data_IF_022375214343
#
_entry.id   IF_022375214343
#
_cell.length_a   1.000
_cell.length_b   1.000
_cell.length_c   1.000
_cell.angle_alpha   90.00
_cell.angle_beta   90.00
_cell.angle_gamma   90.00
#
_symmetry.space_group_name_H-M   'P 1'
#
loop_
_entity.id
_entity.type
_entity.pdbx_description
1 polymer ?
#
# COMPACT_ATOMS: atom_id res chain seq x y z
N UNK A 1 10.22 -10.53 -20.60
CA UNK A 1 10.60 -8.85 -19.85
C UNK A 1 10.59 -9.37 -18.60
N UNK A 2 12.14 -8.54 -18.07
CA UNK A 2 11.49 -8.45 -16.50
C UNK A 2 10.95 -7.50 -15.84
N UNK A 3 10.78 -7.82 -14.37
CA UNK A 3 9.67 -6.79 -13.56
C UNK A 3 9.73 -5.04 -13.79
N UNK A 4 11.02 -4.99 -14.30
CA UNK A 4 11.41 -3.10 -14.17
C UNK A 4 10.71 -2.80 -15.47
N UNK A 5 10.83 -3.63 -16.39
CA UNK A 5 10.57 -3.26 -18.20
C UNK A 5 9.24 -3.32 -17.84
N UNK A 6 8.35 -4.25 -16.98
CA UNK A 6 7.22 -3.94 -17.01
C UNK A 6 6.61 -3.20 -16.01
N UNK A 7 6.94 -2.94 -15.67
CA UNK A 7 6.96 -1.19 -14.55
C UNK A 7 6.87 -0.13 -15.58
N UNK A 8 7.89 0.06 -16.34
CA UNK A 8 8.38 1.06 -17.42
C UNK A 8 7.19 0.86 -18.60
N UNK A 9 6.65 -0.21 -18.84
CA UNK A 9 5.28 -0.47 -19.95
C UNK A 9 3.81 -0.04 -19.15
N UNK A 10 3.68 -0.30 -18.06
CA UNK A 10 2.69 0.32 -17.19
C UNK A 10 3.06 1.90 -16.91
N UNK A 11 4.48 2.73 -16.43
CA UNK A 11 4.37 4.28 -16.24
C UNK A 11 4.43 5.01 -18.01
N UNK A 12 4.63 4.50 -18.88
CA UNK A 12 4.63 4.81 -20.14
C UNK A 12 2.96 4.89 -20.82
N UNK A 13 2.26 4.09 -20.40
CA UNK A 13 0.83 3.36 -21.30
C UNK A 13 -0.16 5.08 -20.84
N UNK A 14 -0.33 5.89 -21.89
CA UNK A 14 -1.02 6.80 -22.07
C UNK A 14 -0.19 8.33 -22.06
N UNK A 15 1.05 7.91 -22.01
CA UNK A 15 1.73 9.68 -21.39
C UNK A 15 2.66 10.24 -22.99
N UNK A 16 2.46 11.73 -23.22
CA UNK A 16 3.03 12.19 -24.33
C UNK A 16 4.99 11.71 -24.17
N UNK A 17 4.66 11.68 -25.45
CA UNK A 17 6.28 11.98 -25.95
C UNK A 17 7.30 12.30 -25.19
N UNK A 18 6.98 13.62 -25.38
CA UNK A 18 8.02 14.49 -24.46
C UNK A 18 8.23 14.09 -22.58
N UNK A 19 7.07 12.89 -22.14
CA UNK A 19 7.30 12.81 -20.92
C UNK A 19 8.88 11.66 -20.58
N UNK A 20 9.42 12.47 -19.19
CA UNK A 20 10.63 11.64 -18.97
C UNK A 20 10.07 11.00 -17.97
N UNK A 21 10.78 9.66 -17.97
CA UNK A 21 11.05 9.03 -16.18
C UNK A 21 12.03 9.48 -15.05
N UNK A 22 11.74 10.63 -14.91
CA UNK A 22 12.94 11.25 -14.06
C UNK A 22 13.17 11.00 -12.51
N UNK A 23 11.88 10.03 -12.12
CA UNK A 23 11.67 9.62 -10.81
C UNK A 23 12.98 9.27 -10.14
N UNK A 24 13.49 9.36 -9.28
CA UNK A 24 14.97 8.78 -8.59
C UNK A 24 15.10 7.04 -8.50
N UNK A 25 13.71 6.75 -8.05
CA UNK A 25 13.88 5.36 -7.56
C UNK A 25 14.35 4.40 -8.71
N UNK A 26 13.91 4.72 -9.95
CA UNK A 26 14.40 4.15 -11.32
C UNK A 26 16.08 3.68 -11.18
N UNK A 27 16.83 4.57 -10.99
CA UNK A 27 18.12 4.63 -10.79
C UNK A 27 18.42 4.20 -9.35
N UNK A 28 17.85 4.67 -8.08
CA UNK A 28 18.10 4.24 -6.92
C UNK A 28 17.64 2.92 -6.66
N UNK A 29 16.68 2.58 -6.56
CA UNK A 29 15.68 1.27 -5.76
C UNK A 29 16.13 0.15 -7.42
N UNK A 30 15.95 0.44 -8.54
CA UNK A 30 16.30 -0.40 -9.57
C UNK A 30 17.61 -0.83 -10.73
N UNK A 31 18.00 0.44 -10.28
CA UNK A 31 19.30 0.48 -11.41
C UNK A 31 19.14 0.13 -13.16
N UNK A 32 17.93 0.99 -13.12
CA UNK A 32 17.55 1.21 -14.36
C UNK A 32 17.97 1.99 -15.62
N UNK A 33 18.13 1.47 -16.83
CA UNK A 33 18.60 2.28 -17.63
C UNK A 33 17.31 2.74 -18.62
N UNK A 34 16.85 3.86 -18.06
CA UNK A 34 15.38 3.50 -19.02
C UNK A 34 15.47 3.80 -20.43
N UNK A 35 16.41 4.48 -21.30
CA UNK A 35 16.47 4.38 -22.57
C UNK A 35 16.61 3.38 -23.31
N UNK A 36 17.66 2.36 -22.42
CA UNK A 36 18.08 1.12 -22.84
C UNK A 36 16.33 0.40 -22.90
N UNK A 37 15.49 0.30 -21.94
CA UNK A 37 14.54 -0.42 -21.24
C UNK A 37 13.27 -0.16 -22.68
N UNK A 38 12.98 1.41 -22.74
CA UNK A 38 12.42 1.90 -23.37
C UNK A 38 12.12 1.29 -25.20
N UNK A 39 13.70 1.39 -25.45
CA UNK A 39 14.16 1.05 -26.74
C UNK A 39 13.57 -0.38 -27.10
N UNK A 40 14.21 -0.68 -25.89
CA UNK A 40 13.94 -2.31 -25.73
C UNK A 40 12.10 -2.84 -26.29
N UNK A 41 11.10 -2.07 -25.32
CA UNK A 41 9.57 -2.48 -25.35
C UNK A 41 9.59 -1.87 -26.85
N UNK A 42 9.66 -0.76 -27.53
CA UNK A 42 9.43 -0.42 -28.49
C UNK A 42 10.30 -1.60 -29.59
N UNK A 43 11.39 -1.94 -29.74
CA UNK A 43 11.70 -3.42 -30.50
C UNK A 43 11.05 -4.68 -30.81
N UNK A 44 10.65 -4.51 -29.24
CA UNK A 44 9.82 -5.78 -29.00
C UNK A 44 8.27 -5.76 -29.12
N UNK A 45 7.94 -4.80 -29.31
CA UNK A 45 6.56 -4.49 -29.95
C UNK A 45 5.35 -4.20 -28.99
N UNK A 46 5.94 -4.16 -27.85
CA UNK A 46 5.25 -3.78 -26.34
C UNK A 46 4.70 -2.52 -26.53
N UNK A 47 4.86 -1.71 -26.90
CA UNK A 47 4.79 0.35 -26.96
C UNK A 47 5.09 0.22 -28.53
N UNK A 48 4.48 1.57 -28.50
CA UNK A 48 4.38 2.65 -30.34
C UNK A 48 4.24 3.74 -29.52
N UNK A 49 4.78 4.78 -30.31
CA UNK A 49 4.27 5.62 -29.99
C UNK A 49 3.88 6.54 -31.10
N UNK A 50 2.11 6.82 -31.37
CA UNK A 50 1.14 6.71 -31.92
C UNK A 50 0.07 8.01 -31.42
N UNK A 51 -1.10 8.42 -32.11
CA UNK A 51 -1.57 9.17 -31.52
C UNK A 51 -2.96 8.80 -31.29
N UNK A 52 -3.60 9.14 -29.78
CA UNK A 52 -4.82 8.66 -28.94
C UNK A 52 -6.29 9.82 -29.40
N UNK A 53 -6.27 9.46 -30.59
CA UNK A 53 -7.32 10.52 -31.25
C UNK A 53 -8.52 10.94 -30.67
N UNK A 54 -9.13 10.43 -29.55
CA UNK A 54 -10.17 10.90 -28.82
C UNK A 54 -9.15 11.91 -27.55
N UNK A 55 -8.19 11.08 -26.75
CA UNK A 55 -7.54 12.10 -25.92
C UNK A 55 -6.75 13.25 -26.54
N UNK A 56 -6.33 13.00 -27.41
CA UNK A 56 -5.55 14.12 -28.61
C UNK A 56 -6.08 15.49 -28.52
N UNK A 57 -7.46 14.94 -29.60
CA UNK A 57 -8.78 15.64 -29.62
C UNK A 57 -8.89 16.62 -28.31
N UNK A 58 -9.63 15.92 -27.67
CA UNK A 58 -9.79 16.86 -26.19
C UNK A 58 -8.82 17.58 -25.60
N UNK A 59 -7.65 17.80 -26.02
CA UNK A 59 -6.72 19.03 -25.83
C UNK A 59 -6.85 19.91 -26.37
N UNK A 60 -7.76 19.92 -27.96
CA UNK A 60 -7.36 21.25 -28.54
C UNK A 60 -8.63 21.99 -27.72
N UNK A 61 -8.48 22.89 -28.41
CA UNK A 61 -9.95 24.45 -28.18
C UNK A 61 -10.91 24.11 -29.18
N UNK A 62 -11.99 24.63 -28.46
CA UNK A 62 -13.34 24.80 -29.29
C UNK A 62 -13.09 25.03 -30.95
N UNK A 63 -12.25 26.42 -31.32
CA UNK A 63 -12.15 26.88 -32.12
C UNK A 63 -11.06 25.91 -33.20
N UNK A 64 -9.78 25.70 -32.37
CA UNK A 64 -9.36 24.45 -33.38
C UNK A 64 -10.03 23.34 -34.03
N UNK A 65 -10.85 22.42 -33.10
CA UNK A 65 -11.91 21.37 -33.58
C UNK A 65 -12.79 21.69 -34.49
N UNK A 66 -13.61 23.24 -34.26
CA UNK A 66 -14.42 23.92 -35.63
C UNK A 66 -13.36 23.68 -36.80
N UNK A 67 -11.83 24.15 -36.64
CA UNK A 67 -11.17 24.57 -38.25
C UNK A 67 -11.09 23.48 -38.55
N UNK A 68 -10.83 22.38 -37.58
CA UNK A 68 -10.64 20.93 -38.65
C UNK A 68 -11.86 20.63 -39.46
N UNK A 69 -12.98 20.76 -38.69
CA UNK A 69 -14.45 20.32 -38.95
C UNK A 69 -14.67 20.89 -40.24
N UNK A 70 -14.59 22.16 -40.75
CA UNK A 70 -14.81 23.18 -41.32
C UNK A 70 -13.60 23.18 -42.88
N UNK A 71 -12.36 22.75 -42.30
CA UNK A 71 -11.77 21.99 -43.52
C UNK A 71 -12.00 20.84 -44.24
N UNK A 72 -12.54 19.83 -43.50
CA UNK A 72 -13.40 18.62 -43.92
C UNK A 72 -15.08 19.06 -44.43
N UNK A 73 -15.41 20.57 -44.63
CA UNK A 73 -16.50 20.76 -45.20
C UNK A 73 -17.96 20.41 -43.96
N UNK A 74 -17.28 20.04 -42.69
CA UNK A 74 -18.05 19.39 -41.96
C UNK A 74 -19.26 20.44 -41.08
N UNK A 75 -20.94 20.30 -40.33
CA UNK A 75 -20.62 21.12 -39.41
C UNK A 75 -20.18 21.38 -38.58
N UNK A 76 -20.00 22.65 -37.79
CA UNK A 76 -18.67 23.25 -37.34
C UNK A 76 -19.90 23.55 -36.02
N UNK A 77 -21.09 23.29 -35.23
CA UNK A 77 -22.18 23.65 -34.32
C UNK A 77 -22.41 22.03 -33.19
N UNK A 78 -22.64 22.42 -31.98
CA UNK A 78 -22.42 21.65 -31.32
C UNK A 78 -21.34 21.86 -29.96
N UNK A 79 -21.76 20.87 -28.93
CA UNK A 79 -20.80 21.11 -27.67
C UNK A 79 -19.42 20.37 -27.81
N UNK A 80 -18.10 20.73 -27.53
CA UNK A 80 -16.77 20.10 -27.30
C UNK A 80 -16.87 18.54 -28.17
N UNK A 81 -17.76 18.10 -27.51
CA UNK A 81 -17.74 16.27 -27.36
C UNK A 81 -18.56 15.90 -28.62
N UNK A 82 -19.38 16.67 -29.07
CA UNK A 82 -19.84 16.75 -30.60
C UNK A 82 -19.19 16.61 -31.62
N UNK A 83 -18.40 17.48 -31.58
CA UNK A 83 -17.17 18.10 -32.23
C UNK A 83 -16.24 17.15 -32.73
N UNK A 84 -15.91 16.72 -31.11
CA UNK A 84 -14.64 15.77 -31.34
C UNK A 84 -15.20 14.12 -31.76
N UNK A 85 -16.29 13.67 -31.73
CA UNK A 85 -17.21 12.77 -32.45
C UNK A 85 -16.77 13.09 -33.44
N UNK A 86 -17.49 13.82 -34.16
CA UNK A 86 -17.67 14.19 -35.31
C UNK A 86 -16.31 14.01 -36.70
N UNK A 87 -15.51 14.72 -35.48
CA UNK A 87 -13.97 14.82 -36.13
C UNK A 87 -13.33 12.71 -36.65
N UNK A 88 -13.79 12.60 -35.29
CA UNK A 88 -13.52 11.06 -35.13
C UNK A 88 -14.30 10.14 -36.32
N UNK A 89 -15.25 10.33 -36.77
CA UNK A 89 -15.98 9.84 -37.57
C UNK A 89 -16.12 10.25 -38.57
N UNK A 90 -15.95 11.20 -39.21
CA UNK A 90 -16.06 11.71 -40.53
C UNK A 90 -15.18 12.51 -40.62
N UNK A 91 -14.05 13.34 -40.18
CA UNK A 91 -13.32 14.32 -40.87
C UNK A 91 -11.82 13.16 -40.91
N UNK A 92 -11.50 13.52 -42.20
CA UNK A 92 -10.19 12.65 -42.94
C UNK A 92 -9.41 12.97 -41.97
N UNK A 93 -8.38 11.77 -41.70
CA UNK A 93 -7.35 11.75 -40.55
C UNK A 93 -6.44 12.47 -40.93
N UNK A 94 -5.92 12.35 -42.31
CA UNK A 94 -4.89 13.40 -42.62
C UNK A 94 -4.78 14.52 -42.51
N UNK A 95 -5.92 15.45 -42.49
CA UNK A 95 -6.39 16.90 -41.97
C UNK A 95 -5.86 17.84 -40.80
N UNK A 96 -5.71 16.66 -39.62
CA UNK A 96 -5.50 16.95 -38.64
C UNK A 96 -4.88 15.74 -37.76
N UNK A 97 -3.83 15.16 -38.07
CA UNK A 97 -3.17 14.06 -37.52
C UNK A 97 -2.06 14.68 -36.65
N UNK A 98 -1.21 15.59 -37.74
CA UNK A 98 0.20 16.29 -37.43
C UNK A 98 -0.69 17.25 -36.49
N UNK A 99 -1.65 18.12 -35.83
CA UNK A 99 -1.82 18.87 -35.26
C UNK A 99 -2.14 18.40 -33.83
N UNK A 100 -2.02 16.50 -33.24
CA UNK A 100 -2.22 15.70 -32.42
C UNK A 100 -0.95 15.09 -32.13
N UNK A 101 -0.90 15.27 -30.85
CA UNK A 101 0.32 14.91 -29.84
C UNK A 101 0.44 13.31 -29.76
N UNK A 102 1.51 13.01 -30.18
CA UNK A 102 1.89 11.54 -30.20
C UNK A 102 1.79 11.04 -28.30
N UNK A 103 1.21 10.10 -28.14
CA UNK A 103 1.41 9.28 -26.94
C UNK A 103 2.03 7.99 -26.94
N UNK A 104 2.74 7.30 -25.64
CA UNK A 104 3.37 6.42 -25.84
C UNK A 104 1.62 5.12 -25.40
N UNK A 105 1.61 4.31 -26.44
CA UNK A 105 0.18 3.59 -26.43
C UNK A 105 0.75 2.20 -26.48
N UNK A 106 0.16 1.05 -25.78
CA UNK A 106 0.52 -0.11 -25.82
C UNK A 106 -0.16 -0.74 -26.87
N UNK A 107 0.87 -1.79 -27.73
CA UNK A 107 0.37 -2.58 -28.59
C UNK A 107 -0.95 -3.46 -27.66
N UNK A 108 -1.50 -4.57 -29.16
CA UNK A 108 -2.33 -5.97 -28.09
C UNK A 108 -1.41 -6.53 -27.31
N UNK A 109 0.24 -6.79 -27.66
CA UNK A 109 0.55 -7.61 -26.64
C UNK A 109 0.97 -6.62 -25.49
N UNK A 110 1.44 -5.42 -25.67
CA UNK A 110 1.26 -4.54 -24.10
C UNK A 110 0.10 -4.78 -23.82
N UNK A 111 -0.78 -4.66 -24.02
CA UNK A 111 -2.08 -4.16 -23.05
C UNK A 111 -2.33 -5.51 -22.25
N UNK A 112 -2.18 -7.09 -23.43
CA UNK A 112 -2.07 -8.00 -22.65
C UNK A 112 -1.37 -8.27 -21.15
N UNK A 113 0.03 -8.22 -21.29
CA UNK A 113 0.83 -7.85 -20.35
C UNK A 113 0.90 -6.88 -19.22
N UNK A 114 0.11 -5.63 -19.23
CA UNK A 114 -0.64 -4.80 -18.14
C UNK A 114 -1.62 -5.28 -17.46
N UNK A 115 -2.18 -5.66 -18.12
CA UNK A 115 -3.60 -6.08 -17.50
C UNK A 115 -3.56 -7.78 -17.06
N UNK A 116 -2.35 -8.51 -17.02
CA UNK A 116 -1.79 -9.59 -16.07
C UNK A 116 -0.74 -8.88 -15.28
N UNK A 117 -0.17 -7.89 -15.17
CA UNK A 117 0.96 -7.60 -14.41
C UNK A 117 -0.02 -6.42 -13.67
N UNK A 118 -0.99 -5.34 -13.72
CA UNK A 118 -1.20 -4.69 -12.43
C UNK A 118 -1.01 -5.00 -11.44
N UNK A 119 -1.14 -5.51 -10.81
CA UNK A 119 -0.26 -6.08 -9.31
C UNK A 119 1.16 -5.85 -9.30
N UNK A 120 1.74 -5.61 -10.00
CA UNK A 120 3.35 -4.79 -9.67
C UNK A 120 2.86 -3.85 -9.46
N UNK A 121 1.61 -2.79 -10.45
CA UNK A 121 1.92 -1.28 -9.90
C UNK A 121 1.14 -0.76 -9.11
N UNK A 122 0.67 -2.19 -7.91
CA UNK A 122 -0.18 -2.01 -6.89
C UNK A 122 1.11 -1.96 -5.80
N UNK A 123 2.11 -3.00 -6.17
CA UNK A 123 3.02 -3.36 -4.90
C UNK A 123 4.20 -1.75 -5.26
N UNK A 124 4.30 -1.57 -6.41
CA UNK A 124 5.17 -0.54 -6.14
C UNK A 124 4.56 0.69 -5.54
N UNK A 125 3.16 0.93 -5.94
CA UNK A 125 2.79 2.54 -5.27
C UNK A 125 2.64 2.09 -3.86
N UNK A 126 1.99 1.39 -3.78
CA UNK A 126 1.22 1.05 -2.27
C UNK A 126 2.01 0.07 -1.17
N UNK A 127 3.24 -0.65 -1.56
CA UNK A 127 4.00 -1.92 -1.00
C UNK A 127 5.20 -1.68 -1.11
N UNK A 128 6.00 -0.58 -1.23
CA UNK A 128 7.21 -0.45 -2.20
C UNK A 128 8.29 -0.24 -0.47
N UNK A 129 7.99 -0.18 0.65
CA UNK A 129 8.78 -0.22 2.06
C UNK A 129 9.24 -1.60 2.49
N UNK A 130 7.78 -2.83 1.86
CA UNK A 130 8.16 -4.04 2.05
C UNK A 130 7.88 -5.26 0.58
N UNK A 131 8.30 -4.55 -0.33
CA UNK A 131 7.99 -5.25 -1.70
C UNK A 131 8.59 -4.87 -3.23
N UNK A 132 9.35 -5.45 -3.43
CA UNK A 132 9.51 -4.36 -4.54
C UNK A 132 9.21 -5.26 -5.87
N UNK A 133 8.87 -4.10 -7.01
CA UNK A 133 8.46 -5.34 -8.16
C UNK A 133 9.03 -6.69 -8.96
N UNK A 134 10.28 -6.72 -8.64
CA UNK A 134 10.92 -7.72 -8.52
C UNK A 134 10.71 -8.82 -7.62
N UNK A 135 10.58 -8.45 -6.01
CA UNK A 135 9.99 -9.74 -5.20
C UNK A 135 8.34 -10.00 -5.60
N UNK A 136 7.20 -9.30 -6.40
CA UNK A 136 6.38 -9.29 -6.56
C UNK A 136 5.95 -10.66 -7.43
N UNK A 137 7.11 -9.96 -8.72
CA UNK A 137 7.36 -10.76 -9.84
C UNK A 137 7.64 -12.51 -10.01
N UNK A 138 8.67 -12.34 -8.81
CA UNK A 138 9.47 -13.76 -8.83
C UNK A 138 8.54 -14.32 -8.13
N UNK A 139 8.19 -14.02 -7.19
CA UNK A 139 6.45 -14.60 -6.30
C UNK A 139 5.50 -15.00 -6.70
N UNK A 140 5.19 -14.22 -8.31
CA UNK A 140 4.29 -14.94 -8.68
C UNK A 140 4.60 -15.73 -10.01
N UNK A 141 5.65 -16.13 -10.58
CA UNK A 141 6.29 -16.88 -11.37
C UNK A 141 6.67 -18.15 -10.61
N UNK A 142 6.96 -17.94 -8.95
CA UNK A 142 7.04 -19.13 -8.45
C UNK A 142 5.60 -20.05 -8.10
N UNK A 143 4.56 -19.15 -7.93
CA UNK A 143 3.37 -19.44 -7.17
C UNK A 143 2.42 -18.93 -8.44
N UNK A 144 2.39 -19.86 -9.63
CA UNK A 144 1.44 -19.24 -10.52
C UNK A 144 0.11 -19.79 -10.85
N UNK A 145 -0.14 -20.67 -9.46
CA UNK A 145 -1.92 -21.14 -8.90
C UNK A 145 -1.96 -20.12 -8.51
N UNK A 146 -1.20 -18.68 -7.39
CA UNK A 146 -1.93 -17.88 -6.87
C UNK A 146 -2.62 -16.83 -8.09
N UNK A 147 -3.35 -15.94 -7.74
CA UNK A 147 -4.35 -14.84 -8.33
C UNK A 147 -3.35 -13.51 -7.15
N UNK A 148 -3.92 -12.73 -7.97
CA UNK A 148 -2.86 -11.04 -7.53
C UNK A 148 -2.90 -11.01 -6.53
N UNK A 149 -4.24 -10.70 -5.82
CA UNK A 149 -4.70 -10.84 -4.58
C UNK A 149 -3.55 -11.59 -3.29
N UNK A 150 -3.38 -13.08 -3.63
CA UNK A 150 -2.41 -13.48 -3.22
C UNK A 150 -1.34 -13.54 -3.11
N UNK A 151 -0.84 -13.18 -3.98
CA UNK A 151 0.59 -13.00 -4.58
C UNK A 151 1.22 -11.32 -3.70
N UNK A 152 0.35 -10.66 -3.54
CA UNK A 152 0.30 -9.15 -3.03
C UNK A 152 0.33 -9.70 -1.40
N UNK A 153 -0.60 -10.37 -0.43
CA UNK A 153 -0.70 -10.67 0.42
C UNK A 153 0.90 -11.72 0.99
N UNK A 154 0.97 -12.94 0.29
CA UNK A 154 2.04 -13.53 0.62
C UNK A 154 3.46 -12.88 0.52
N UNK A 155 3.64 -11.78 -0.70
CA UNK A 155 4.97 -11.12 -0.51
C UNK A 155 5.22 -10.34 1.21
N UNK A 156 3.42 -10.30 1.57
CA UNK A 156 3.58 -9.11 2.88
C UNK A 156 3.77 -9.83 4.26
N UNK A 157 3.00 -11.24 3.91
CA UNK A 157 3.50 -12.36 4.78
C UNK A 157 4.98 -12.51 5.05
N UNK A 158 5.77 -12.99 3.87
CA UNK A 158 6.88 -13.31 3.81
C UNK A 158 7.70 -11.83 4.36
N UNK A 159 7.36 -10.69 4.03
CA UNK A 159 8.48 -9.52 4.70
C UNK A 159 8.19 -9.84 5.96
N UNK A 160 6.57 -9.67 6.71
CA UNK A 160 6.23 -9.66 7.94
C UNK A 160 7.27 -10.93 8.78
N UNK A 161 7.41 -12.51 8.31
CA UNK A 161 8.53 -13.30 8.70
C UNK A 161 9.81 -12.87 8.76
N UNK A 162 10.21 -12.83 7.84
CA UNK A 162 11.60 -11.80 7.55
C UNK A 162 11.83 -11.00 8.87
N UNK A 163 11.10 -9.84 8.92
CA UNK A 163 11.44 -9.07 10.14
C UNK A 163 11.14 -10.05 11.39
N UNK A 164 10.13 -10.38 11.60
CA UNK A 164 10.15 -11.42 12.97
C UNK A 164 11.35 -12.07 12.84
N UNK A 165 12.25 -12.62 11.82
CA UNK A 165 13.10 -13.60 12.01
C UNK A 165 14.46 -13.09 12.66
N UNK A 166 14.75 -12.12 11.48
CA UNK A 166 15.81 -11.03 11.42
C UNK A 166 16.37 -10.06 12.26
N UNK A 167 15.08 -9.27 13.00
CA UNK A 167 15.28 -8.23 13.25
C UNK A 167 15.00 -8.16 14.97
N UNK A 168 16.28 -8.00 15.62
CA UNK A 168 16.71 -8.05 17.19
C UNK A 168 15.42 -6.96 18.09
N UNK A 169 14.76 -6.01 16.82
CA UNK A 169 14.48 -4.84 17.53
C UNK A 169 13.34 -4.32 16.72
N UNK A 170 12.90 -4.82 15.25
CA UNK A 170 11.48 -4.11 15.20
C UNK A 170 10.63 -4.07 15.77
N UNK A 171 10.40 -2.50 16.19
CA UNK A 171 8.85 -2.20 16.21
C UNK A 171 8.34 -2.01 15.40
N UNK A 172 7.11 -2.57 15.33
CA UNK A 172 6.06 -2.44 14.64
C UNK A 172 5.47 -3.23 13.28
N UNK A 173 6.12 -4.69 13.89
CA UNK A 173 5.88 -5.67 13.17
C UNK A 173 4.65 -6.06 12.24
N UNK A 174 3.34 -5.06 13.13
CA UNK A 174 2.04 -4.63 12.44
C UNK A 174 1.54 -4.16 11.06
N UNK A 175 2.67 -3.73 10.76
CA UNK A 175 2.32 -2.89 9.55
C UNK A 175 2.40 -3.78 8.36
N UNK A 176 2.82 -4.63 8.23
CA UNK A 176 2.58 -5.30 6.91
C UNK A 176 1.88 -6.34 6.72
N UNK A 177 1.05 -6.83 7.75
CA UNK A 177 -0.13 -7.77 7.88
C UNK A 177 -1.48 -6.50 8.05
N UNK A 178 -1.08 -5.52 8.34
CA UNK A 178 -1.64 -4.44 8.34
C UNK A 178 -2.54 -3.75 6.60
N UNK A 179 -1.14 -3.73 5.87
CA UNK A 179 -1.22 -3.45 4.49
C UNK A 179 -1.86 -4.61 4.05
N UNK A 180 -1.43 -5.75 4.29
CA UNK A 180 -2.94 -7.17 3.95
C UNK A 180 -4.09 -7.21 3.87
N UNK A 181 -4.51 -6.54 5.42
CA UNK A 181 -5.98 -6.22 5.54
C UNK A 181 -6.59 -4.84 4.35
N UNK A 182 -5.98 -3.98 4.17
CA UNK A 182 -6.47 -2.99 2.57
C UNK A 182 -5.90 -3.58 1.67
N UNK A 183 -6.06 -4.20 1.40
CA UNK A 183 -5.07 -5.44 -0.11
C UNK A 183 -6.82 -6.51 0.27
N UNK A 184 -7.35 -7.19 1.17
CA UNK A 184 -8.17 -7.98 1.28
C UNK A 184 -9.45 -6.56 1.13
N UNK A 185 -9.73 -5.80 1.54
CA UNK A 185 -10.42 -4.70 1.42
C UNK A 185 -11.06 -3.88 0.18
N UNK A 186 -9.49 -3.53 -0.60
CA UNK A 186 -9.81 -3.34 -2.38
C UNK A 186 -10.30 -4.65 -3.05
N UNK A 187 -10.23 -5.78 -2.68
CA UNK A 187 -10.88 -6.90 -3.52
C UNK A 187 -11.99 -7.25 -2.93
N UNK A 188 -13.11 -6.65 -1.42
CA UNK A 188 -14.11 -6.70 -1.25
C UNK A 188 -14.15 -7.78 -0.17
N UNK A 189 -13.01 -8.67 0.01
CA UNK A 189 -12.85 -9.41 0.77
C UNK A 189 -12.34 -9.03 2.45
N UNK A 190 -13.74 -8.52 2.84
CA UNK A 190 -14.16 -8.10 4.56
C UNK A 190 -13.32 -9.32 5.01
N UNK A 191 -13.94 -10.28 5.66
CA UNK A 191 -13.15 -11.50 6.33
C UNK A 191 -11.60 -11.58 5.97
N UNK A 192 -11.31 -11.54 4.99
CA UNK A 192 -9.74 -11.40 5.06
C UNK A 192 -9.29 -10.12 5.74
N UNK A 193 -9.92 -8.84 5.47
CA UNK A 193 -9.40 -7.78 5.97
C UNK A 193 -9.55 -7.85 7.16
N UNK A 194 -10.44 -8.32 8.45
CA UNK A 194 -10.96 -8.58 9.63
C UNK A 194 -9.67 -9.53 10.13
N UNK A 195 -9.43 -10.52 9.50
CA UNK A 195 -8.41 -11.68 9.75
C UNK A 195 -7.25 -11.29 9.86
N UNK A 196 -6.61 -10.50 8.88
CA UNK A 196 -5.29 -9.33 8.56
C UNK A 196 -5.21 -8.22 10.12
N UNK A 197 -6.24 -7.60 10.20
CA UNK A 197 -6.52 -6.27 11.57
C UNK A 197 -6.42 -7.38 12.78
N UNK A 198 -6.97 -8.50 13.20
CA UNK A 198 -7.03 -8.94 14.07
C UNK A 198 -5.34 -9.68 14.15
N UNK A 199 -4.42 -10.62 13.32
CA UNK A 199 -3.34 -10.63 13.15
C UNK A 199 -2.36 -9.52 13.17
N UNK A 200 -2.67 -8.06 12.68
CA UNK A 200 -1.69 -7.04 13.27
C UNK A 200 -1.94 -6.44 14.68
N UNK A 201 -3.06 -6.67 15.17
CA UNK A 201 -3.03 -6.33 16.74
C UNK A 201 -2.67 -7.03 17.49
N UNK A 202 -2.80 -8.67 17.12
CA UNK A 202 -1.84 -9.58 18.05
C UNK A 202 -0.64 -9.72 18.20
N UNK A 203 0.06 -9.28 16.54
CA UNK A 203 1.27 -9.11 16.31
C UNK A 203 2.19 -8.30 17.12
N UNK A 204 1.54 -7.40 17.36
CA UNK A 204 2.31 -5.85 18.09
C UNK A 204 2.78 -6.51 19.45
N UNK A 205 2.46 -7.72 20.57
CA UNK A 205 2.17 -8.43 21.86
C UNK A 205 3.70 -9.41 21.26
N UNK A 206 4.17 -9.33 20.22
CA UNK A 206 5.22 -10.27 20.25
C UNK A 206 6.75 -9.94 21.02
N UNK A 207 7.18 -10.61 21.81
CA UNK A 207 8.05 -10.32 22.52
C UNK A 207 9.94 -9.89 21.65
N UNK A 208 10.33 -8.89 21.88
CA UNK A 208 12.08 -9.21 21.55
C UNK A 208 12.71 -9.87 22.79
N UNK A 209 13.67 -10.06 22.51
CA UNK A 209 14.48 -11.20 22.64
C UNK A 209 15.34 -10.13 24.06
N UNK A 210 15.39 -11.53 25.20
CA UNK A 210 15.82 -11.42 26.22
C UNK A 210 16.82 -9.77 27.23
N UNK A 211 17.91 -9.47 25.83
CA UNK A 211 18.61 -7.58 26.15
C UNK A 211 17.52 -6.60 26.23
N UNK A 212 16.44 -7.21 25.18
CA UNK A 212 16.02 -6.05 25.35
C UNK A 212 14.75 -5.61 26.64
N UNK A 213 14.42 -6.41 27.15
CA UNK A 213 13.56 -6.79 28.25
C UNK A 213 14.27 -5.75 29.73
N UNK A 214 15.26 -6.26 29.72
CA UNK A 214 15.81 -4.67 31.54
C UNK A 214 16.49 -3.51 30.69
N UNK A 215 15.96 -3.46 29.32
CA UNK A 215 15.71 -2.14 29.07
C UNK A 215 14.32 -1.53 29.03
N UNK A 216 13.44 -2.81 28.34
CA UNK A 216 12.25 -2.01 28.52
C UNK A 216 11.14 -1.98 30.10
N UNK A 217 11.82 -2.93 30.85
CA UNK A 217 11.41 -3.07 32.24
C UNK A 217 11.81 -1.86 33.26
N UNK A 218 12.69 -0.77 32.52
CA UNK A 218 12.97 0.51 33.62
C UNK A 218 12.48 1.47 33.53
N UNK A 219 10.94 1.64 32.29
CA UNK A 219 10.64 2.78 31.69
C UNK A 219 8.81 2.19 31.28
N UNK A 220 8.24 3.06 32.38
CA UNK A 220 6.94 2.27 32.22
C UNK A 220 6.47 3.06 30.48
N UNK A 221 6.77 4.53 30.45
CA UNK A 221 6.25 5.29 29.39
C UNK A 221 6.65 4.55 28.07
N UNK A 222 7.95 4.20 28.45
CA UNK A 222 8.39 2.97 26.76
C UNK A 222 8.08 1.50 26.54
N UNK A 223 7.95 1.05 27.83
CA UNK A 223 7.13 -0.10 27.72
C UNK A 223 5.72 -0.54 26.94
N UNK A 224 4.63 0.87 27.63
CA UNK A 224 3.54 1.48 26.97
C UNK A 224 3.99 1.52 25.19
N UNK A 225 4.59 2.52 24.98
CA UNK A 225 4.80 2.64 23.53
C UNK A 225 5.25 1.38 22.41
N UNK A 226 6.15 0.74 23.38
CA UNK A 226 6.23 -0.76 22.68
C UNK A 226 4.89 -1.34 22.54
N UNK A 227 4.33 -1.65 23.30
CA UNK A 227 3.45 -2.66 22.66
C UNK A 227 1.93 -2.06 22.68
N UNK A 228 1.80 -0.87 22.83
CA UNK A 228 0.71 -0.18 22.46
C UNK A 228 0.29 0.04 21.07
N UNK A 229 -1.01 -1.20 20.66
CA UNK A 229 -1.25 -1.17 19.35
C UNK A 229 -1.71 0.46 18.37
N UNK A 230 -1.11 0.47 17.49
CA UNK A 230 -1.74 1.99 16.83
C UNK A 230 -2.74 1.99 16.44
N UNK A 231 -3.67 3.32 16.92
CA UNK A 231 -4.53 3.81 16.73
C UNK A 231 -5.21 3.51 15.65
N UNK A 232 -4.95 3.33 14.05
CA UNK A 232 -5.26 3.36 12.87
C UNK A 232 -6.09 1.82 12.88
N UNK A 233 -5.24 0.65 13.20
CA UNK A 233 -5.51 -0.46 13.46
C UNK A 233 -6.94 -1.22 14.37
N UNK A 234 -6.75 -0.73 15.44
CA UNK A 234 -8.16 -0.41 16.33
C UNK A 234 -9.10 -0.07 16.00
N UNK A 235 -8.91 1.60 15.20
CA UNK A 235 -9.91 1.92 14.18
C UNK A 235 -10.40 1.30 12.90
N UNK A 236 -9.80 0.44 12.39
CA UNK A 236 -10.23 -0.26 10.89
C UNK A 236 -10.62 -1.61 11.66
N UNK A 237 -10.42 -2.06 12.93
CA UNK A 237 -10.65 -2.89 13.27
C UNK A 237 -12.60 -2.75 14.08
N UNK A 238 -12.23 -2.13 14.28
CA UNK A 238 -13.89 -1.45 15.10
C UNK A 238 -14.74 -1.40 13.54
N UNK A 239 -14.64 -0.32 12.74
CA UNK A 239 -15.31 0.26 11.92
C UNK A 239 -15.62 -1.20 10.77
N UNK A 240 -15.01 -2.35 10.92
CA UNK A 240 -15.33 -3.46 10.24
C UNK A 240 -16.17 -4.72 10.85
N UNK A 241 -15.97 -4.76 12.21
CA UNK A 241 -16.76 -5.07 13.07
C UNK A 241 -18.27 -4.55 13.46
N UNK A 242 -18.28 -3.18 13.12
CA UNK A 242 -19.50 -2.53 13.53
C UNK A 242 -20.41 -2.42 12.11
N UNK A 243 -19.49 -2.91 10.71
CA UNK A 243 -20.46 -3.39 9.38
C UNK A 243 -20.40 -4.67 9.30
N UNK A 244 -19.96 -5.69 9.79
CA UNK A 244 -19.96 -6.86 9.61
C UNK A 244 -19.83 -7.41 11.36
N UNK A 245 -21.38 -7.31 11.96
CA UNK A 245 -22.25 -7.84 13.40
C UNK A 245 -21.28 -8.96 13.34
N UNK A 246 -21.34 -9.90 12.57
CA UNK A 246 -21.37 -11.40 12.69
C UNK A 246 -19.86 -11.75 13.10
N UNK A 247 -19.13 -10.94 12.80
CA UNK A 247 -17.37 -11.42 13.29
C UNK A 247 -17.29 -10.95 14.70
N UNK A 248 -18.20 -10.05 15.06
CA UNK A 248 -18.03 -10.04 16.96
C UNK A 248 -17.70 -11.21 17.44
N UNK A 249 -18.79 -12.08 17.43
CA UNK A 249 -18.88 -13.18 17.89
C UNK A 249 -17.71 -14.42 17.93
N UNK A 250 -16.93 -14.11 17.15
CA UNK A 250 -15.66 -15.04 17.05
C UNK A 250 -14.28 -13.99 16.95
N UNK A 251 -14.72 -12.66 17.60
CA UNK A 251 -13.44 -12.00 17.51
C UNK A 251 -12.30 -12.66 19.18
N UNK A 252 -12.84 -13.08 19.84
CA UNK A 252 -11.48 -13.64 20.34
C UNK A 252 -11.36 -15.18 20.84
N UNK A 253 -12.00 -15.62 19.76
CA UNK A 253 -11.90 -16.92 18.90
C UNK A 253 -10.67 -16.59 17.80
N UNK A 254 -11.19 -15.33 16.88
CA UNK A 254 -9.77 -15.40 15.78
C UNK A 254 -8.63 -14.40 16.58
N UNK A 255 -8.84 -14.45 17.73
CA UNK A 255 -7.61 -13.56 18.33
C UNK A 255 -6.44 -14.86 19.19
N UNK A 256 -7.25 -15.87 19.53
CA UNK A 256 -6.53 -16.84 19.96
C UNK A 256 -5.90 -17.66 18.71
N UNK A 257 -6.54 -17.53 17.63
CA UNK A 257 -6.22 -18.03 16.22
C UNK A 257 -5.22 -17.85 16.22
N UNK A 258 -5.25 -15.82 16.00
CA UNK A 258 -3.63 -15.58 15.55
C UNK A 258 -2.58 -15.54 16.32
N UNK A 259 -2.93 -15.66 17.81
CA UNK A 259 -1.72 -16.21 18.68
C UNK A 259 -0.80 -16.87 18.76
N UNK A 260 -1.95 -18.20 18.55
CA UNK A 260 -1.66 -19.25 18.07
C UNK A 260 -0.47 -19.45 16.71
N UNK A 261 -1.29 -18.93 15.57
CA UNK A 261 -0.78 -19.32 14.34
C UNK A 261 0.91 -17.84 14.00
N UNK A 262 0.78 -17.14 14.80
CA UNK A 262 2.19 -16.27 14.91
C UNK A 262 3.17 -16.71 15.84
N UNK A 263 3.05 -17.66 16.00
CA UNK A 263 3.80 -18.08 17.32
C UNK A 263 4.31 -17.10 18.49
N UNK A 264 3.29 -16.15 18.75
CA UNK A 264 3.75 -15.48 19.49
C UNK A 264 4.18 -15.37 21.21
N UNK A 265 5.47 -15.38 21.14
CA UNK A 265 6.09 -15.38 22.48
C UNK A 265 5.51 -13.74 23.05
N UNK A 266 4.89 -13.64 24.01
CA UNK A 266 5.10 -12.58 24.96
C UNK A 266 4.94 -12.59 26.32
N UNK A 267 5.19 -11.50 27.12
CA UNK A 267 4.58 -11.58 28.69
C UNK A 267 3.36 -10.86 28.74
N UNK A 268 2.37 -11.02 27.90
CA UNK A 268 1.05 -10.70 27.84
C UNK A 268 0.63 -11.71 27.94
N UNK A 269 -0.28 -12.42 28.84
CA UNK A 269 -1.08 -13.47 28.59
C UNK A 269 -2.02 -13.15 27.72
N UNK A 270 -2.53 -14.85 27.01
CA UNK A 270 -3.80 -14.65 25.89
C UNK A 270 -5.13 -13.18 26.31
N UNK A 271 -5.65 -13.73 27.55
CA UNK A 271 -6.63 -12.35 28.01
C UNK A 271 -5.98 -11.02 28.05
N UNK A 272 -4.46 -10.82 28.31
CA UNK A 272 -4.61 -9.82 28.37
C UNK A 272 -4.50 -9.06 26.76
N UNK A 273 -4.08 -9.59 26.27
CA UNK A 273 -3.95 -9.53 24.68
C UNK A 273 -5.79 -8.91 24.49
N UNK A 274 -5.98 -10.35 24.57
CA UNK A 274 -7.53 -9.74 24.21
C UNK A 274 -8.86 -8.30 25.06
N UNK A 275 -8.08 -7.98 26.16
CA UNK A 275 -8.45 -6.76 26.81
C UNK A 275 -7.77 -5.68 26.48
N UNK A 276 -6.83 -6.03 26.09
CA UNK A 276 -5.76 -4.73 25.40
C UNK A 276 -6.09 -4.33 24.13
N UNK A 277 -6.60 -4.98 23.05
CA UNK A 277 -7.19 -4.91 22.30
C UNK A 277 -8.66 -4.20 22.21
N UNK A 278 -9.34 -5.00 23.51
CA UNK A 278 -10.92 -4.74 23.32
C UNK A 278 -10.97 -2.91 24.09
N UNK A 279 -9.91 -2.91 24.62
CA UNK A 279 -9.85 -1.48 25.38
C UNK A 279 -9.16 -0.73 24.54
N UNK A 280 -7.85 -0.68 23.99
CA UNK A 280 -7.45 -0.27 22.53
C UNK A 280 -9.31 0.35 21.28
N UNK A 281 -9.67 -0.45 21.10
CA UNK A 281 -10.83 -0.41 20.11
C UNK A 281 -12.03 0.63 20.78
N UNK A 282 -12.19 0.68 22.21
CA UNK A 282 -13.20 1.49 23.30
C UNK A 282 -12.79 2.76 23.38
N UNK A 283 -11.07 3.39 23.32
CA UNK A 283 -10.87 4.19 23.68
C UNK A 283 -10.47 4.46 25.46
N UNK A 284 -10.67 3.19 26.12
CA UNK A 284 -10.56 3.20 27.30
C UNK A 284 -9.25 3.02 27.66
N UNK A 285 -8.76 3.91 27.94
CA UNK A 285 -7.36 4.68 27.93
C UNK A 285 -7.28 4.07 29.48
N UNK A 286 -8.25 4.02 31.08
CA UNK A 286 -7.94 3.65 31.86
C UNK A 286 -7.31 2.16 32.12
N UNK A 287 -8.51 1.74 32.08
CA UNK A 287 -8.43 0.22 31.84
C UNK A 287 -7.25 -0.88 30.84
N UNK A 288 -6.51 0.20 29.83
CA UNK A 288 -4.83 -0.07 29.32
C UNK A 288 -4.35 0.10 29.95
N UNK A 289 -3.74 1.51 30.50
CA UNK A 289 -2.80 2.02 31.55
C UNK A 289 -2.83 0.97 32.95
N UNK A 290 -4.16 0.23 33.02
CA UNK A 290 -4.03 -0.39 34.67
C UNK A 290 -3.49 -1.69 34.54
N UNK A 291 -4.25 -2.11 33.16
CA UNK A 291 -3.52 -3.45 32.39
C UNK A 291 -2.04 -3.66 32.30
N UNK A 292 -1.91 -2.58 31.52
CA UNK A 292 0.03 -2.47 31.36
C UNK A 292 0.74 -2.37 32.15
N UNK A 293 0.01 -1.07 33.70
CA UNK A 293 1.11 -1.87 34.79
C UNK A 293 1.41 -2.90 35.34
N UNK A 294 -0.02 -3.40 35.53
CA UNK A 294 -0.37 -4.55 36.21
C UNK A 294 0.88 -6.11 35.15
N UNK A 295 0.86 -6.00 33.68
CA UNK A 295 2.13 -6.66 32.92
C UNK A 295 3.73 -5.85 33.56
N UNK A 296 3.93 -5.15 33.13
CA UNK A 296 4.84 -4.39 33.61
C UNK A 296 5.55 -4.80 34.82
N UNK A 297 4.39 -4.72 35.96
CA UNK A 297 5.16 -4.71 37.65
C UNK A 297 5.45 -6.44 38.00
N UNK A 298 4.35 -7.44 37.06
CA UNK A 298 4.58 -8.61 36.95
C UNK A 298 5.88 -9.49 36.44
N UNK A 299 6.45 -8.50 35.22
CA UNK A 299 7.34 -8.64 34.86
C UNK A 299 8.35 -8.42 35.15
N UNK A 300 8.75 -7.57 36.59
CA UNK A 300 9.78 -7.03 37.10
C UNK A 300 9.61 -5.39 36.84
N UNK A 301 9.18 -4.77 35.84
CA UNK A 301 9.45 -3.53 36.06
C UNK A 301 9.53 -2.38 37.60
N UNK A 302 11.10 -1.58 37.50
CA UNK A 302 11.26 -1.00 38.47
C UNK A 302 10.99 0.49 38.27
N UNK A 303 9.95 1.09 38.81
CA UNK A 303 9.95 2.46 38.80
C UNK A 303 11.20 3.07 39.34
N UNK A 304 12.16 3.26 38.58
CA UNK A 304 12.99 4.58 38.21
C UNK A 304 12.47 5.66 37.31
N UNK A 305 11.85 6.45 37.77
CA UNK A 305 12.05 7.75 37.87
C UNK A 305 13.58 8.74 37.93
N UNK A 306 13.92 8.71 36.67
CA UNK A 306 14.83 10.40 35.97
C UNK A 306 15.02 10.36 35.09
N UNK A 307 14.64 10.90 33.59
CA UNK A 307 14.55 11.37 32.59
C UNK A 307 13.82 12.76 33.01
N UNK A 308 14.36 13.79 32.98
CA UNK A 308 13.28 15.38 32.99
C UNK A 308 12.61 15.40 31.78
N UNK A 309 11.19 14.97 31.91
CA UNK A 309 10.03 14.81 31.22
C UNK A 309 10.37 16.15 29.96
N UNK A 310 10.65 16.03 28.67
CA UNK A 310 9.74 17.06 27.77
C UNK A 310 8.86 17.40 28.33
N UNK A 311 8.70 18.41 28.56
CA UNK A 311 7.20 19.20 28.64
C UNK A 311 6.04 18.28 28.35
N UNK A 312 5.23 18.09 29.39
CA UNK A 312 4.01 17.28 29.18
C UNK A 312 3.36 17.93 28.12
N UNK A 313 3.33 17.19 27.39
CA UNK A 313 2.20 17.51 25.96
C UNK A 313 0.89 16.93 26.53
N UNK A 314 0.05 18.11 27.08
CA UNK A 314 -1.54 16.92 26.79
C UNK A 314 -2.23 16.63 26.20
N UNK A 315 -1.82 15.50 25.98
CA UNK A 315 -2.10 15.15 24.19
C UNK A 315 -2.27 13.63 25.01
N UNK A 316 -3.47 12.99 24.55
CA UNK A 316 -3.81 11.67 25.14
C UNK A 316 -2.96 10.47 24.33
N UNK A 317 -3.11 9.43 24.93
CA UNK A 317 -2.17 8.37 24.78
C UNK A 317 -2.65 7.87 23.00
N UNK A 318 -3.79 8.18 22.94
CA UNK A 318 -4.39 8.16 21.02
C UNK A 318 -3.31 9.43 20.44
N UNK A 319 -2.85 10.26 20.84
CA UNK A 319 -2.58 11.75 20.01
C UNK A 319 -1.47 11.18 18.94
N UNK A 320 -1.75 10.61 18.03
CA UNK A 320 -0.97 10.37 16.89
C UNK A 320 0.27 10.39 16.68
N UNK A 321 0.68 9.21 16.52
CA UNK A 321 2.16 8.91 15.70
C UNK A 321 2.07 9.46 14.24
N UNK A 322 1.84 10.79 13.92
CA UNK A 322 2.25 11.12 12.64
C UNK A 322 3.43 11.79 12.60
N UNK A 323 4.38 11.87 13.53
CA UNK A 323 5.71 12.17 13.49
C UNK A 323 7.03 11.47 13.32
N UNK A 324 6.66 10.24 13.01
CA UNK A 324 7.86 8.93 12.43
C UNK A 324 7.32 8.94 11.24
N UNK A 325 6.26 8.82 10.52
CA UNK A 325 5.94 8.54 9.32
C UNK A 325 5.98 9.48 8.37
N UNK A 326 6.13 10.79 8.58
CA UNK A 326 6.59 12.18 7.90
C UNK A 326 8.19 12.66 8.09
N UNK A 327 8.87 12.02 9.27
CA UNK A 327 10.35 11.96 8.88
C UNK A 327 10.59 11.00 7.98
N UNK A 328 10.55 10.25 7.14
CA UNK A 328 10.70 9.38 6.14
C UNK A 328 10.16 9.91 5.12
N UNK A 329 9.73 10.27 4.77
CA UNK A 329 9.04 11.22 3.32
C UNK A 329 10.20 11.85 2.65
N UNK A 330 10.51 12.31 3.14
CA UNK A 330 12.01 13.07 2.48
C UNK A 330 13.01 12.40 1.35
#
# INVERSE_FOLDING_TARGET
MNAVEILVLHYLNGKDEAYELNQSFWKERYSANINKIVNHLVRKGYIKLDVDAEKSLNTLKVDELKSILKNNQLPVSGKKKDLINRVIESADTETYIQKLKKVWLPTEHGKETINTTDYLMYAHRNLSQYVTVVDAYESKKNNPQLNDKEILIHCLENSYNYQRETTRFSRNLVFPLWEASKICRSYEDYYGQYIFLVKSCVSNFSSQEQYSMDYLLQDFDYFMDTYKIPEVMTKDLKIVLSTNSEYNDELFTNIDGAINSLEIKSIFTPSEIKDSIQFSMNLDEESLIRLYKKVFKRSGGNKTSSRKSPQKSKNSIFGTLTSIYNKFKS
#
